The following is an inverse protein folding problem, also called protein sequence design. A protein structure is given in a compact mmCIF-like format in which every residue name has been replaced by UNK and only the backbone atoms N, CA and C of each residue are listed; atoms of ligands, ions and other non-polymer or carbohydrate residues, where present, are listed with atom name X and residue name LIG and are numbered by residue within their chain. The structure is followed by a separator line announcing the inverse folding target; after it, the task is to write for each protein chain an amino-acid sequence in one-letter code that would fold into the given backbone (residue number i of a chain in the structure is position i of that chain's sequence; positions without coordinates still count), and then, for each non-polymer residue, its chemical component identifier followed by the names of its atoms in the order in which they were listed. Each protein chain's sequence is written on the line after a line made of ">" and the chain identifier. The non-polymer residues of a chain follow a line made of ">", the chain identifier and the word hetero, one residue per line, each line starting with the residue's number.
data_IF_220907867984
#
_entry.id   IF_220907867984
#
_cell.length_a   1.000
_cell.length_b   1.000
_cell.length_c   1.000
_cell.angle_alpha   90.00
_cell.angle_beta   90.00
_cell.angle_gamma   90.00
#
_symmetry.space_group_name_H-M   'P 1'
#
loop_
_entity.id
_entity.type
_entity.pdbx_description
1 polymer ?
#
# COMPACT_ATOMS: atom_id res chain seq x y z
N UNK A 1 -7.22 -14.71 -13.10
CA UNK A 1 -6.99 -13.56 -12.16
C UNK A 1 -8.33 -13.61 -11.46
N UNK A 2 -8.98 -13.76 -9.91
CA UNK A 2 -9.83 -13.77 -9.41
C UNK A 2 -10.62 -12.01 -9.90
N UNK A 3 -11.90 -12.41 -9.84
CA UNK A 3 -12.86 -10.53 -10.56
C UNK A 3 -12.05 -9.58 -9.20
N UNK A 4 -12.04 -10.19 -8.21
CA UNK A 4 -11.85 -9.38 -6.95
C UNK A 4 -10.52 -8.44 -7.27
N UNK A 5 -9.59 -9.01 -7.35
CA UNK A 5 -7.88 -8.71 -7.55
C UNK A 5 -7.97 -7.82 -8.75
N UNK A 6 -8.60 -8.14 -9.93
CA UNK A 6 -9.22 -7.09 -10.69
C UNK A 6 -9.71 -5.99 -10.31
N UNK A 7 -10.61 -5.98 -9.76
CA UNK A 7 -11.42 -4.76 -9.12
C UNK A 7 -10.33 -4.32 -8.10
N UNK A 8 -9.76 -4.95 -7.21
CA UNK A 8 -8.85 -4.31 -6.17
C UNK A 8 -7.74 -3.37 -7.34
N UNK A 9 -7.06 -3.68 -8.07
CA UNK A 9 -6.10 -2.94 -9.07
C UNK A 9 -6.93 -2.33 -9.82
N UNK A 10 -7.52 -1.96 -10.14
CA UNK A 10 -8.73 -1.21 -11.11
C UNK A 10 -8.59 0.29 -10.32
N UNK A 11 -9.32 -0.27 -8.59
CA UNK A 11 -9.55 0.52 -7.64
C UNK A 11 -8.22 1.52 -7.70
N UNK A 12 -6.75 1.07 -7.15
CA UNK A 12 -5.40 1.54 -7.13
C UNK A 12 -4.53 2.46 -8.46
N UNK A 13 -5.47 1.70 -9.58
CA UNK A 13 -4.95 2.21 -11.27
C UNK A 13 -5.93 4.06 -10.96
N UNK A 14 -6.89 4.21 -10.66
CA UNK A 14 -7.99 4.70 -10.66
C UNK A 14 -7.26 6.15 -9.79
N UNK A 15 -7.48 5.45 -8.79
CA UNK A 15 -6.64 6.83 -7.25
C UNK A 15 -5.51 7.21 -7.87
N UNK A 16 -4.37 6.10 -8.63
CA UNK A 16 -3.04 6.58 -8.89
C UNK A 16 -3.63 7.95 -9.85
N UNK A 17 -4.49 8.10 -10.62
CA UNK A 17 -4.47 8.31 -11.69
C UNK A 17 -5.98 9.76 -11.35
N UNK A 18 -6.31 9.76 -10.34
CA UNK A 18 -7.59 11.05 -9.74
C UNK A 18 -8.50 10.41 -10.25
N UNK A 19 -8.96 9.31 -10.69
CA UNK A 19 -10.48 9.29 -11.04
C UNK A 19 -10.67 8.31 -9.48
N UNK A 20 -11.09 9.40 -8.51
CA UNK A 20 -11.43 8.87 -7.17
C UNK A 20 -12.99 8.35 -7.39
N UNK A 21 -13.73 9.42 -7.64
CA UNK A 21 -15.23 8.45 -8.02
C UNK A 21 -15.03 6.63 -8.36
N UNK A 22 -14.57 6.61 -9.56
CA UNK A 22 -14.09 5.43 -10.06
C UNK A 22 -13.58 4.22 -9.26
N UNK A 23 -12.07 4.89 -8.52
CA UNK A 23 -11.60 4.19 -7.35
C UNK A 23 -12.43 3.75 -6.33
N UNK A 24 -13.33 4.78 -5.60
CA UNK A 24 -14.35 4.03 -4.73
C UNK A 24 -15.16 2.86 -5.44
N UNK A 25 -15.99 3.15 -6.72
CA UNK A 25 -17.00 2.20 -6.68
C UNK A 25 -15.82 0.80 -6.91
N UNK A 26 -15.06 0.90 -7.42
CA UNK A 26 -14.35 -0.24 -7.84
C UNK A 26 -13.93 -0.88 -6.38
N UNK A 27 -13.42 -0.26 -5.47
CA UNK A 27 -12.77 -0.32 -4.22
C UNK A 27 -14.04 -1.19 -3.56
N UNK A 28 -15.38 -0.97 -3.42
CA UNK A 28 -16.38 -1.17 -3.61
C UNK A 28 -16.79 -2.69 -4.20
N UNK A 29 -16.70 -3.20 -5.71
CA UNK A 29 -16.61 -4.22 -6.28
C UNK A 29 -15.09 -5.04 -5.82
N UNK A 30 -14.82 -4.88 -5.34
CA UNK A 30 -13.40 -5.52 -4.90
C UNK A 30 -13.51 -6.33 -3.33
N UNK A 31 -14.68 -5.36 -2.35
CA UNK A 31 -15.25 -6.09 -1.22
C UNK A 31 -15.79 -6.90 -1.17
N UNK A 32 -16.64 -6.86 -2.11
CA UNK A 32 -18.37 -7.62 -2.90
C UNK A 32 -17.42 -8.49 -3.37
N UNK A 33 -17.05 -8.94 -4.23
CA UNK A 33 -16.10 -9.88 -4.67
C UNK A 33 -15.36 -10.47 -3.70
N UNK A 34 -14.59 -10.08 -3.35
CA UNK A 34 -13.82 -11.21 -1.94
C UNK A 34 -14.63 -11.73 -0.90
N UNK A 35 -15.61 -10.64 -0.67
CA UNK A 35 -16.83 -11.97 0.38
C UNK A 35 -17.62 -13.23 0.02
N UNK A 36 -17.24 -13.18 -1.87
CA UNK A 36 -18.00 -14.44 -2.38
C UNK A 36 -16.82 -15.40 -2.78
N UNK A 37 -14.87 -15.03 -2.51
CA UNK A 37 -14.42 -15.96 -2.64
C UNK A 37 -14.31 -17.31 -1.48
N UNK A 38 -14.03 -18.53 -2.20
CA UNK A 38 -14.12 -19.89 -1.07
C UNK A 38 -13.08 -20.82 -1.70
N UNK A 39 -12.86 -22.16 -1.35
CA UNK A 39 -11.89 -23.07 -1.65
C UNK A 39 -10.59 -22.46 -1.68
N UNK A 40 -10.39 -22.26 -3.53
CA UNK A 40 -8.74 -22.51 -4.04
C UNK A 40 -8.95 -20.98 -4.15
N UNK A 41 -9.78 -20.39 -4.75
CA UNK A 41 -9.83 -18.65 -5.01
C UNK A 41 -9.73 -18.15 -3.95
N UNK A 42 -9.52 -18.39 -2.86
CA UNK A 42 -9.25 -17.48 -1.40
C UNK A 42 -8.20 -18.35 -0.83
N UNK A 43 -7.26 -19.06 -1.49
CA UNK A 43 -6.37 -19.92 -0.94
C UNK A 43 -4.77 -19.53 -1.64
N UNK A 44 -4.06 -18.83 -0.73
CA UNK A 44 -2.45 -18.68 -1.04
C UNK A 44 -1.99 -19.64 -1.17
N UNK A 45 -2.02 -19.19 -3.21
CA UNK A 45 -1.50 -20.23 -4.05
C UNK A 45 -1.25 -19.26 -5.22
N UNK A 46 -1.08 -18.93 -6.60
CA UNK A 46 -0.24 -18.59 -7.33
C UNK A 46 -1.36 -18.17 -7.94
N UNK A 47 -2.91 -18.88 -8.10
CA UNK A 47 -4.09 -18.20 -8.45
C UNK A 47 -4.95 -18.03 -7.76
N UNK A 48 -4.82 -17.52 -6.43
CA UNK A 48 -5.37 -17.11 -5.60
C UNK A 48 -5.58 -15.78 -4.73
N UNK A 49 -6.42 -14.96 -4.59
CA UNK A 49 -6.47 -14.09 -3.49
C UNK A 49 -6.78 -14.25 -2.30
N UNK A 50 -5.81 -14.41 -1.58
CA UNK A 50 -6.24 -14.71 -0.08
C UNK A 50 -6.56 -13.00 0.88
N UNK A 51 -7.04 -13.15 1.76
CA UNK A 51 -7.85 -12.45 2.08
C UNK A 51 -6.38 -10.93 2.53
N UNK A 52 -4.97 -11.70 3.13
CA UNK A 52 -3.77 -10.79 3.21
C UNK A 52 -3.50 -10.12 2.24
N UNK A 53 -3.78 -10.71 1.14
CA UNK A 53 -3.44 -9.90 -0.01
C UNK A 53 -4.86 -8.84 -0.56
N UNK A 54 -6.28 -9.49 -0.49
CA UNK A 54 -7.25 -8.23 -0.38
C UNK A 54 -7.14 -7.40 0.66
N UNK A 55 -6.75 -7.33 1.72
CA UNK A 55 -6.02 -6.02 2.98
C UNK A 55 -4.87 -5.18 1.91
N UNK A 56 -3.90 -6.10 1.53
CA UNK A 56 -2.38 -4.95 1.04
C UNK A 56 -2.77 -4.35 -0.43
N UNK A 57 -3.86 -5.18 -1.27
CA UNK A 57 -3.98 -3.71 -2.12
C UNK A 57 -5.65 -2.54 -1.83
N UNK A 58 -6.41 -3.30 -0.92
CA UNK A 58 -6.81 -1.91 -0.23
C UNK A 58 -6.24 -1.00 0.43
N UNK A 59 -5.55 -1.31 1.53
CA UNK A 59 -4.65 -0.37 2.05
C UNK A 59 -3.85 0.70 1.25
N UNK A 60 -3.38 0.53 0.35
CA UNK A 60 -2.54 1.52 -1.18
C UNK A 60 -3.58 2.40 -1.57
N UNK A 61 -4.94 1.60 -2.39
CA UNK A 61 -6.13 2.31 -2.81
C UNK A 61 -6.95 3.40 -2.11
N UNK A 62 -6.67 2.83 -0.63
CA UNK A 62 -7.05 4.29 0.90
C UNK A 62 -6.34 5.00 1.04
N UNK A 63 -4.96 4.87 0.80
CA UNK A 63 -4.01 5.60 0.68
C UNK A 63 -3.72 6.72 -0.18
N UNK A 64 -3.89 6.09 -1.18
CA UNK A 64 -3.77 7.32 -2.66
C UNK A 64 -5.43 8.03 -2.77
N UNK A 65 -6.60 7.43 -1.77
CA UNK A 65 -7.86 8.67 -2.53
C UNK A 65 -7.67 8.95 -1.10
N UNK A 66 -6.95 9.15 -0.45
CA UNK A 66 -6.35 10.38 1.04
C UNK A 66 -7.42 9.53 2.11
N UNK A 67 -8.09 8.68 2.16
CA UNK A 67 -9.14 8.20 3.37
C UNK A 67 -8.09 7.23 4.45
N UNK A 68 -7.41 7.65 5.29
CA UNK A 68 -6.12 7.43 6.08
C UNK A 68 -6.67 6.31 7.27
N UNK A 69 -8.15 6.55 7.46
CA UNK A 69 -8.82 6.19 8.41
C UNK A 69 -8.92 4.69 7.82
N UNK A 70 -9.32 4.66 6.43
CA UNK A 70 -9.74 3.53 5.91
C UNK A 70 -8.41 2.35 5.64
N UNK A 71 -7.31 3.29 5.21
CA UNK A 71 -6.24 2.55 4.77
C UNK A 71 -5.32 1.84 6.20
N UNK A 72 -5.84 2.93 7.32
CA UNK A 72 -4.74 2.35 8.63
C UNK A 72 -5.75 0.74 8.81
N UNK A 73 -7.09 0.48 8.75
CA UNK A 73 -7.55 -0.22 9.66
C UNK A 73 -7.34 -1.43 8.35
N UNK A 74 -6.95 -1.26 7.00
CA UNK A 74 -6.78 -2.09 6.22
C UNK A 74 -5.07 -2.82 6.24
N UNK A 75 -4.49 -1.84 6.42
CA UNK A 75 -3.07 -2.08 6.95
C UNK A 75 -2.62 -3.15 8.50
N UNK A 76 -3.50 -2.79 9.21
CA UNK A 76 -3.55 -3.46 10.74
C UNK A 76 -4.65 -5.06 10.16
N UNK A 77 -5.42 -5.14 9.26
CA UNK A 77 -6.06 -6.23 8.85
C UNK A 77 -4.79 -7.42 8.20
N UNK A 78 -3.99 -6.53 7.26
CA UNK A 78 -3.23 -7.85 6.33
C UNK A 78 -1.90 -7.84 7.23
N UNK A 79 -1.45 -6.76 8.24
CA UNK A 79 -0.47 -7.39 9.08
C UNK A 79 -0.68 -8.52 10.04
N UNK A 80 -2.10 -8.11 10.86
CA UNK A 80 -2.75 -9.52 11.79
C UNK A 80 -2.92 -10.93 10.71
N UNK A 81 -3.11 -10.64 9.30
CA UNK A 81 -2.79 -12.01 8.33
C UNK A 81 -1.60 -12.52 7.88
N UNK A 82 -0.57 -11.72 8.34
CA UNK A 82 0.90 -11.81 7.93
C UNK A 82 1.63 -12.42 8.71
N UNK A 83 1.95 -14.26 8.38
CA UNK A 83 2.79 -15.07 9.31
C UNK A 83 4.29 -15.07 8.36
N UNK A 84 4.89 -15.19 9.32
CA UNK A 84 6.32 -15.10 8.90
C UNK A 84 7.32 -14.08 8.24
N UNK A 85 8.36 -13.99 8.43
CA UNK A 85 9.34 -12.70 8.02
C UNK A 85 8.93 -11.94 6.28
N UNK A 86 7.60 -11.87 6.60
CA UNK A 86 7.15 -11.10 5.17
C UNK A 86 7.34 -9.73 4.64
N UNK A 87 8.91 -9.72 4.71
CA UNK A 87 9.39 -8.35 4.38
C UNK A 87 8.92 -7.08 3.11
N UNK A 88 8.23 -7.69 2.37
CA UNK A 88 8.09 -7.22 1.58
C UNK A 88 6.43 -6.57 1.69
N UNK A 89 5.57 -7.47 2.46
CA UNK A 89 4.61 -6.85 2.68
C UNK A 89 4.30 -6.07 3.43
N UNK A 90 5.49 -6.15 4.63
CA UNK A 90 5.35 -5.10 5.66
C UNK A 90 5.83 -3.90 5.40
N UNK A 91 7.17 -3.81 4.15
CA UNK A 91 7.31 -2.79 3.92
C UNK A 91 6.43 -1.86 2.85
N UNK A 92 5.66 -2.38 2.23
CA UNK A 92 5.15 -1.78 1.39
C UNK A 92 3.93 -1.35 2.13
N UNK A 93 3.53 -1.69 3.12
CA UNK A 93 2.39 -1.31 4.54
C UNK A 93 3.17 -0.03 4.99
N UNK A 94 4.21 -0.47 5.68
CA UNK A 94 4.79 0.85 6.23
C UNK A 94 5.05 2.20 5.57
N UNK A 95 5.47 1.97 4.17
CA UNK A 95 5.31 2.86 3.06
C UNK A 95 4.02 3.71 3.00
N UNK A 96 2.88 2.72 3.06
CA UNK A 96 2.15 3.13 2.82
C UNK A 96 0.91 3.95 3.93
N UNK A 97 1.50 3.54 4.89
CA UNK A 97 1.51 4.12 6.49
C UNK A 97 2.31 5.62 6.56
N UNK A 98 3.22 5.51 5.88
CA UNK A 98 4.36 7.05 5.87
C UNK A 98 3.17 8.13 4.89
N UNK A 99 2.57 7.57 3.79
CA UNK A 99 2.02 8.08 2.79
C UNK A 99 0.97 9.02 3.48
N UNK A 100 -0.07 7.54 4.45
CA UNK A 100 -0.84 8.33 5.18
C UNK A 100 -0.36 9.16 6.65
N UNK A 101 0.67 9.49 6.92
CA UNK A 101 1.23 10.37 7.90
C UNK A 101 1.39 11.60 7.18
N UNK A 102 1.66 11.61 6.00
CA UNK A 102 1.95 13.34 5.19
C UNK A 102 0.32 13.62 4.89
N UNK A 103 -0.47 12.71 4.10
CA UNK A 103 -2.08 13.29 4.39
C UNK A 103 -2.66 13.81 5.30
N UNK A 104 -2.15 13.46 7.00
CA UNK A 104 -2.59 13.60 7.69
C UNK A 104 -2.05 14.99 8.23
N UNK A 105 -1.17 15.31 7.63
CA UNK A 105 -0.70 16.84 8.11
C UNK A 105 0.96 17.05 9.04
N UNK A 106 1.28 15.06 9.00
CA UNK A 106 2.70 15.23 9.38
C UNK A 106 3.64 14.61 8.68
N UNK A 107 4.30 15.68 7.72
CA UNK A 107 5.30 15.45 6.92
C UNK A 107 6.53 14.84 6.85
N UNK A 108 7.46 15.02 8.30
CA UNK A 108 8.09 14.99 8.60
C UNK A 108 8.41 13.03 9.48
N UNK A 109 7.16 13.22 10.30
CA UNK A 109 7.03 11.61 10.38
C UNK A 109 6.66 10.81 9.27
N UNK A 110 6.57 10.86 8.07
CA UNK A 110 6.14 10.38 6.71
C UNK A 110 7.66 10.24 6.64
N UNK A 111 8.39 11.64 6.10
CA UNK A 111 9.75 11.42 5.78
C UNK A 111 10.66 10.21 6.83
N UNK A 112 10.78 10.68 7.93
CA UNK A 112 11.20 9.72 8.75
C UNK A 112 10.82 8.02 8.86
N UNK A 113 9.67 7.79 8.81
CA UNK A 113 9.08 6.55 9.08
C UNK A 113 9.76 5.68 7.35
N UNK A 114 9.55 6.38 6.41
CA UNK A 114 9.87 6.26 4.85
C UNK A 114 11.22 5.67 4.69
N UNK A 115 12.16 6.72 5.52
CA UNK A 115 13.50 5.99 5.30
C UNK A 115 13.88 5.65 6.07
N UNK A 116 13.51 5.20 7.59
CA UNK A 116 13.65 4.29 8.39
C UNK A 116 13.41 2.73 8.06
N UNK A 117 12.21 2.51 6.90
CA UNK A 117 12.02 1.35 6.16
C UNK A 117 13.19 1.00 5.23
N UNK A 118 13.22 2.34 4.35
CA UNK A 118 14.16 1.64 3.41
C UNK A 118 15.74 1.64 3.89
N UNK A 119 16.38 2.10 5.05
CA UNK A 119 17.62 2.07 5.24
C UNK A 119 17.83 0.64 6.18
N UNK A 120 16.40 0.24 6.83
CA UNK A 120 16.22 -1.76 7.30
C UNK A 120 16.29 -2.30 5.97
N UNK A 121 16.15 -2.09 4.78
CA UNK A 121 15.10 -2.80 4.13
C UNK A 121 16.28 -3.87 3.00
N UNK A 122 16.31 -4.94 3.24
CA UNK A 122 17.40 -5.77 2.34
C UNK A 122 17.53 -5.11 0.83
N UNK A 123 19.01 -5.08 0.28
CA UNK A 123 19.06 -5.02 -1.28
C UNK A 123 18.09 -5.66 -2.02
N UNK A 124 17.78 -7.09 -2.37
CA UNK A 124 17.03 -7.12 -2.80
C UNK A 124 15.14 -6.70 -2.88
N UNK A 125 15.16 -5.83 -2.31
CA UNK A 125 13.66 -5.49 -2.29
C UNK A 125 13.49 -3.99 -2.22
N UNK A 126 14.63 -3.33 -2.26
CA UNK A 126 15.02 -2.02 -2.85
C UNK A 126 14.49 -1.28 -4.13
N UNK A 127 13.80 -2.37 -4.64
CA UNK A 127 13.82 -2.08 -6.06
C UNK A 127 12.55 -2.25 -6.38
N UNK A 128 11.45 -1.63 -7.79
CA UNK A 128 10.53 -1.96 -8.23
C UNK A 128 9.36 -1.63 -7.11
N UNK A 129 8.41 -2.39 -7.03
CA UNK A 129 7.23 -1.45 -6.20
C UNK A 129 7.74 -0.63 -4.82
N UNK A 130 8.41 -1.16 -4.34
CA UNK A 130 8.81 -0.30 -2.69
C UNK A 130 9.42 0.77 -2.87
N UNK A 131 10.43 0.72 -3.79
CA UNK A 131 11.14 2.03 -5.00
C UNK A 131 9.73 3.23 -5.22
N UNK A 132 9.16 2.67 -5.97
CA UNK A 132 8.12 3.30 -6.67
C UNK A 132 6.78 4.56 -5.89
N UNK A 133 6.97 3.59 -4.57
CA UNK A 133 5.67 4.07 -3.24
C UNK A 133 6.83 5.28 -2.51
N UNK A 134 7.70 4.78 -2.35
CA UNK A 134 8.40 5.59 -1.74
C UNK A 134 9.26 6.88 -2.61
N UNK A 135 9.33 6.93 -3.75
CA UNK A 135 9.54 7.88 -4.77
C UNK A 135 8.57 8.86 -5.18
N UNK A 136 6.94 8.19 -4.78
CA UNK A 136 6.03 8.95 -4.95
C UNK A 136 6.06 9.75 -3.74
N UNK A 137 6.04 8.96 -2.51
CA UNK A 137 6.10 9.82 -1.43
C UNK A 137 7.01 10.85 -1.14
N UNK A 138 8.37 11.11 -1.98
CA UNK A 138 9.63 11.73 -1.95
C UNK A 138 8.52 12.93 -2.61
N UNK A 139 8.13 13.06 -3.88
CA UNK A 139 7.82 13.82 -4.86
C UNK A 139 6.71 14.69 -4.44
N UNK A 140 5.67 14.31 -3.10
CA UNK A 140 5.30 14.97 -2.29
C UNK A 140 5.61 15.60 -1.29
N UNK A 141 6.28 15.57 -1.15
CA UNK A 141 7.24 16.15 0.21
C UNK A 141 7.84 17.76 0.13
N UNK A 142 8.25 18.22 0.56
CA UNK A 142 8.89 19.67 0.16
C UNK A 142 9.87 19.98 1.41
N UNK A 143 10.78 20.57 1.28
CA UNK A 143 11.82 21.00 2.24
C UNK A 143 12.42 19.94 3.17
N UNK A 144 12.97 20.29 4.41
CA UNK A 144 13.75 19.55 5.12
C UNK A 144 13.28 17.72 4.86
N UNK A 145 11.78 17.49 5.05
CA UNK A 145 11.40 16.14 4.51
C UNK A 145 11.01 15.71 3.51
N UNK A 146 11.74 16.50 2.48
CA UNK A 146 11.74 16.05 0.92
C UNK A 146 13.34 15.63 1.20
N UNK A 147 14.62 16.56 1.77
CA UNK A 147 15.72 16.02 1.41
C UNK A 147 15.87 14.96 2.32
N UNK A 148 15.45 14.88 3.61
CA UNK A 148 15.55 13.36 4.31
C UNK A 148 15.15 12.14 3.26
N UNK A 149 14.22 12.07 2.67
CA UNK A 149 13.84 11.26 2.33
C UNK A 149 14.99 10.81 0.87
N UNK A 150 14.90 11.73 0.00
CA UNK A 150 15.90 12.11 -1.28
C UNK A 150 16.94 11.24 -0.73
N UNK A 151 17.97 11.61 0.51
CA UNK A 151 19.00 11.03 0.71
C UNK A 151 19.24 9.56 0.81
N UNK A 152 18.11 9.10 1.59
CA UNK A 152 17.57 7.53 1.71
C UNK A 152 17.41 7.09 0.53
N UNK A 153 16.93 7.30 -0.12
CA UNK A 153 16.56 6.83 -1.51
C UNK A 153 18.21 6.41 -2.16
N UNK A 154 18.80 7.25 -2.42
CA UNK A 154 20.25 7.87 -3.24
C UNK A 154 20.99 6.23 -2.35
N UNK A 155 20.97 6.10 -1.76
CA UNK A 155 21.66 4.94 -0.21
C UNK A 155 21.60 3.39 -1.21
#
# INVERSE_FOLDING_TARGET
>A
MSGALAAAVTARAQAASGDLDGARRALDDARNLAERLDGAEAADTWFGYPEQKHHVHLSQAYTLLGDTGSAYQAQEDALALTDSPSVMVRALLAVDTAACLHVDGDPSGAAEMASGVWERLPATYREGLIRSRAETLHRQLTGRPYALLGEALAS
#
